data_IF_396170590939
#
_entry.id   IF_396170590939
#
_cell.length_a   1.000
_cell.length_b   1.000
_cell.length_c   1.000
_cell.angle_alpha   90.00
_cell.angle_beta   90.00
_cell.angle_gamma   90.00
#
_symmetry.space_group_name_H-M   'P 1'
#
loop_
_entity.id
_entity.type
_entity.pdbx_description
1 polymer ?
#
# COMPACT_ATOMS: atom_id res chain seq x y z
N UNK A 1 6.94 1.36 17.35
CA UNK A 1 8.59 1.62 16.98
C UNK A 1 9.21 2.75 17.42
N UNK A 2 10.33 3.21 18.22
CA UNK A 2 10.84 4.28 17.74
C UNK A 2 11.45 5.16 16.23
N UNK A 3 11.40 4.34 15.71
CA UNK A 3 11.79 4.95 13.82
C UNK A 3 11.09 4.29 13.19
N UNK A 4 10.45 5.08 12.18
CA UNK A 4 9.78 5.09 10.78
C UNK A 4 10.62 3.84 9.73
N UNK A 5 11.97 3.91 9.73
CA UNK A 5 12.68 2.79 8.71
C UNK A 5 13.72 2.46 8.84
N UNK A 6 13.89 1.88 10.90
CA UNK A 6 14.86 1.62 11.69
C UNK A 6 16.36 2.39 11.96
N UNK A 7 16.25 3.73 11.39
CA UNK A 7 17.11 4.53 11.47
C UNK A 7 16.60 5.77 12.17
N UNK A 8 15.81 6.60 11.31
CA UNK A 8 15.28 7.94 11.27
C UNK A 8 14.20 7.64 12.70
N UNK A 9 14.21 8.45 13.88
CA UNK A 9 13.77 8.98 14.85
C UNK A 9 12.01 9.01 14.37
N UNK A 10 10.86 8.40 15.10
CA UNK A 10 9.36 9.59 15.08
C UNK A 10 9.82 10.77 15.96
N UNK A 11 9.48 11.72 14.92
CA UNK A 11 9.06 13.27 16.00
C UNK A 11 7.71 12.75 17.22
N UNK A 12 8.91 13.24 18.86
CA UNK A 12 8.06 12.68 20.01
C UNK A 12 6.78 13.74 20.25
N UNK A 13 5.71 13.07 20.19
CA UNK A 13 4.27 13.87 20.48
C UNK A 13 4.34 13.59 21.86
N UNK A 14 4.04 15.14 22.50
CA UNK A 14 3.33 15.20 23.89
C UNK A 14 2.43 15.09 24.54
N UNK A 15 1.44 14.55 23.61
CA UNK A 15 -0.39 14.52 23.90
C UNK A 15 -0.36 12.87 24.19
N UNK A 16 0.87 11.98 24.71
CA UNK A 16 0.29 10.42 24.54
C UNK A 16 0.74 9.56 25.72
N UNK A 17 0.41 8.26 26.08
CA UNK A 17 0.28 7.72 27.03
C UNK A 17 1.83 7.50 27.51
N UNK A 18 2.48 7.38 28.35
CA UNK A 18 3.69 6.68 28.78
C UNK A 18 4.82 7.28 28.07
N UNK A 19 4.57 8.64 27.58
CA UNK A 19 5.50 9.50 26.79
C UNK A 19 5.80 8.06 25.50
N UNK A 20 5.23 7.73 24.96
CA UNK A 20 5.59 6.46 23.86
C UNK A 20 5.85 7.82 22.73
N UNK A 21 6.19 8.01 21.64
CA UNK A 21 6.45 9.04 20.82
C UNK A 21 5.59 8.09 19.73
N UNK A 22 4.54 8.51 19.62
CA UNK A 22 3.27 8.18 18.94
C UNK A 22 3.48 8.81 17.67
N UNK A 23 3.87 8.25 16.09
CA UNK A 23 4.17 8.70 14.80
C UNK A 23 3.18 9.93 14.58
N UNK A 24 2.49 10.70 15.39
CA UNK A 24 0.80 11.32 15.47
C UNK A 24 1.58 12.76 14.21
N UNK A 25 2.95 12.96 14.87
CA UNK A 25 3.00 14.91 14.37
C UNK A 25 3.76 14.15 12.65
N UNK A 26 3.88 13.25 12.47
CA UNK A 26 4.79 12.66 11.15
C UNK A 26 3.62 12.12 10.50
N UNK A 27 2.03 11.79 10.75
CA UNK A 27 1.18 10.68 9.74
C UNK A 27 0.53 12.16 9.27
N UNK A 28 0.27 11.48 7.60
CA UNK A 28 -0.56 12.18 6.50
C UNK A 28 -1.94 12.76 6.69
N UNK A 29 -2.75 13.28 6.29
CA UNK A 29 -4.03 13.17 6.40
C UNK A 29 -4.18 11.36 6.52
N UNK A 30 -5.42 10.91 6.75
CA UNK A 30 -6.09 9.82 6.47
C UNK A 30 -6.54 9.29 4.95
N UNK A 31 -6.30 8.48 4.09
CA UNK A 31 -6.72 8.03 2.92
C UNK A 31 -7.80 7.58 2.71
N UNK A 32 -7.97 7.09 3.75
CA UNK A 32 -9.55 6.17 3.84
C UNK A 32 -9.75 5.66 5.49
N UNK A 33 -11.21 6.18 6.02
CA UNK A 33 -11.70 5.94 7.46
C UNK A 33 -13.08 4.74 7.28
N UNK A 34 -12.79 4.48 7.93
CA UNK A 34 -13.46 3.34 8.42
C UNK A 34 -14.36 3.31 10.17
N UNK A 35 -15.56 3.04 9.77
CA UNK A 35 -16.08 2.31 11.42
C UNK A 35 -16.03 1.38 11.57
N UNK A 36 -15.44 1.04 12.62
CA UNK A 36 -14.76 -0.54 13.27
C UNK A 36 -15.64 -0.55 14.38
N UNK A 37 -16.86 -1.49 14.38
CA UNK A 37 -17.77 -2.00 15.36
C UNK A 37 -16.46 -3.28 16.19
N UNK A 38 -18.00 -3.99 16.74
CA UNK A 38 -17.03 -5.37 17.74
C UNK A 38 -17.04 -6.02 16.66
N UNK A 39 -17.63 -6.00 15.62
CA UNK A 39 -17.23 -7.34 14.59
C UNK A 39 -16.33 -7.88 14.21
N UNK A 40 -15.55 -9.15 14.50
CA UNK A 40 -14.72 -10.11 13.85
C UNK A 40 -14.72 -10.14 12.82
N UNK A 41 -13.53 -9.72 11.82
CA UNK A 41 -13.47 -10.11 11.07
C UNK A 41 -12.81 -9.36 9.97
N UNK A 42 -12.50 -9.50 8.55
CA UNK A 42 -11.52 -8.48 7.66
C UNK A 42 -11.91 -7.62 7.74
N UNK A 43 -11.34 -6.12 7.78
CA UNK A 43 -11.43 -4.88 7.40
C UNK A 43 -10.94 -4.34 6.16
N UNK A 44 -11.39 -3.37 5.43
CA UNK A 44 -10.61 -2.99 4.36
C UNK A 44 -10.40 -1.64 4.56
N UNK A 45 -9.35 -1.07 4.02
CA UNK A 45 -9.87 0.23 3.36
C UNK A 45 -9.08 0.50 1.94
N UNK A 46 -9.21 1.52 1.79
CA UNK A 46 -9.30 1.82 0.28
C UNK A 46 -7.35 2.71 0.35
N UNK A 47 -6.26 2.23 -0.56
CA UNK A 47 -5.80 3.00 -0.01
C UNK A 47 -4.51 3.56 -1.47
N UNK A 48 -5.65 3.32 -3.00
CA UNK A 48 -5.43 3.35 -4.34
C UNK A 48 -4.25 4.80 -4.08
N UNK A 49 -4.98 5.95 -3.98
CA UNK A 49 -3.59 7.00 -4.44
C UNK A 49 -2.66 7.10 -3.40
N UNK A 50 -2.52 6.63 -2.36
CA UNK A 50 -1.05 6.30 -1.53
C UNK A 50 -0.13 4.74 -2.75
N UNK A 51 -0.64 4.67 -3.22
CA UNK A 51 -0.41 3.53 -3.76
C UNK A 51 0.36 3.46 -5.31
N UNK A 52 -0.41 4.89 -5.54
CA UNK A 52 0.03 5.14 -6.98
C UNK A 52 1.35 6.11 -7.46
N UNK A 53 1.32 7.11 -5.84
CA UNK A 53 1.65 7.72 -5.27
C UNK A 53 3.05 7.01 -5.27
N UNK A 54 3.39 5.92 -4.48
CA UNK A 54 4.57 5.13 -4.01
C UNK A 54 5.04 4.39 -5.48
N UNK A 55 4.12 4.35 -6.66
CA UNK A 55 4.66 4.09 -8.23
C UNK A 55 5.75 5.13 -8.81
N UNK A 56 4.59 6.23 -8.56
CA UNK A 56 4.99 7.72 -9.10
C UNK A 56 6.45 7.69 -8.35
N UNK A 57 6.40 7.39 -7.08
CA UNK A 57 7.50 8.20 -5.81
C UNK A 57 7.91 7.39 -5.51
N UNK A 58 9.14 5.92 -5.82
CA UNK A 58 9.24 4.91 -4.23
C UNK A 58 9.69 5.21 -3.27
N UNK A 59 10.36 6.43 -3.43
CA UNK A 59 11.24 7.00 -2.07
C UNK A 59 9.73 7.64 -0.40
N UNK A 60 8.88 7.47 -1.37
CA UNK A 60 7.91 8.25 -0.61
C UNK A 60 7.11 7.30 0.20
N UNK A 61 7.80 5.75 0.12
CA UNK A 61 7.34 4.45 0.99
C UNK A 61 7.37 4.67 2.26
N UNK A 62 6.92 4.61 3.04
CA UNK A 62 7.03 4.91 4.90
C UNK A 62 5.98 3.75 5.28
N UNK A 63 5.17 3.29 5.01
CA UNK A 63 4.56 2.23 5.20
C UNK A 63 2.80 3.07 5.48
N UNK A 64 2.17 2.03 6.14
CA UNK A 64 0.75 2.59 6.58
C UNK A 64 0.68 2.23 7.90
N UNK A 65 -0.33 3.10 8.65
CA UNK A 65 -0.41 3.09 10.02
C UNK A 65 -2.43 3.36 9.73
N UNK A 66 -2.72 2.05 10.75
CA UNK A 66 -3.79 2.06 11.34
C UNK A 66 -4.24 2.93 12.39
N UNK A 67 -4.88 4.53 12.20
CA UNK A 67 -4.93 4.74 13.63
C UNK A 67 -5.87 4.90 13.89
N UNK A 68 -6.90 4.97 15.22
CA UNK A 68 -8.29 5.61 15.75
C UNK A 68 -8.32 6.72 15.58
N UNK A 69 -9.48 6.87 15.47
CA UNK A 69 -9.97 8.56 15.93
C UNK A 69 -9.62 8.77 17.61
N UNK A 70 -9.68 10.63 17.02
CA UNK A 70 -9.30 11.18 18.39
C UNK A 70 -10.56 10.76 19.37
N UNK A 71 -11.51 10.68 19.36
CA UNK A 71 -12.33 10.31 20.14
C UNK A 71 -12.24 8.94 20.55
N UNK A 72 -11.90 9.01 21.51
CA UNK A 72 -11.63 7.46 21.92
C UNK A 72 -12.65 7.44 23.30
N UNK A 73 -13.55 6.84 23.08
CA UNK A 73 -14.32 5.92 24.48
C UNK A 73 -14.21 5.37 25.39
N UNK A 74 -14.94 4.24 26.61
CA UNK A 74 -14.56 2.99 26.65
C UNK A 74 -14.80 2.31 25.75
N UNK A 75 -13.88 1.03 25.61
CA UNK A 75 -14.37 0.01 24.23
C UNK A 75 -13.76 0.14 23.31
N UNK A 76 -13.21 1.22 22.92
CA UNK A 76 -12.46 1.77 21.47
C UNK A 76 -11.86 1.12 21.05
N UNK A 77 -11.00 0.57 21.78
CA UNK A 77 -9.78 -0.48 20.81
C UNK A 77 -9.90 -1.75 20.26
N UNK A 78 -9.10 -2.40 19.45
CA UNK A 78 -9.35 -2.87 18.32
C UNK A 78 -8.23 -3.91 18.28
N UNK A 79 -7.84 -5.54 18.05
CA UNK A 79 -6.95 -5.79 17.68
C UNK A 79 -6.83 -6.65 16.37
N UNK A 80 -5.67 -6.38 15.41
CA UNK A 80 -5.68 -6.44 14.19
C UNK A 80 -4.37 -7.89 13.97
N UNK A 81 -4.44 -9.21 13.16
CA UNK A 81 -3.53 -9.54 13.45
C UNK A 81 -1.98 -9.27 12.59
N UNK A 82 -0.85 -9.10 13.06
CA UNK A 82 0.03 -9.41 12.78
C UNK A 82 0.85 -10.08 11.74
N UNK A 83 1.73 -9.70 11.02
CA UNK A 83 2.65 -10.52 9.71
C UNK A 83 2.92 -12.27 10.26
N UNK A 84 3.42 -11.67 12.17
CA UNK A 84 3.72 -12.83 12.38
C UNK A 84 2.34 -13.62 13.19
N UNK A 85 1.42 -13.41 13.04
CA UNK A 85 0.14 -14.03 13.68
C UNK A 85 0.22 -16.01 12.90
N UNK A 86 -0.03 -16.63 13.99
CA UNK A 86 0.27 -18.01 13.63
C UNK A 86 -0.67 -18.44 12.76
N UNK A 87 -1.49 -18.08 12.29
CA UNK A 87 -3.16 -18.27 11.39
C UNK A 87 -2.58 -17.58 10.01
N UNK A 88 -1.80 -17.88 9.29
CA UNK A 88 -1.07 -17.84 7.88
C UNK A 88 -2.82 -16.74 6.91
N UNK A 89 -3.72 -16.92 7.13
CA UNK A 89 -4.80 -16.45 6.67
C UNK A 89 -4.98 -15.45 6.85
N UNK A 90 -4.93 -15.03 8.28
CA UNK A 90 -5.53 -13.91 8.88
C UNK A 90 -4.55 -12.62 8.87
N UNK A 91 -3.06 -13.04 8.46
CA UNK A 91 -2.01 -11.98 8.23
C UNK A 91 -2.91 -10.93 7.36
N UNK A 92 -2.11 -9.40 7.66
CA UNK A 92 -2.57 -8.39 6.59
C UNK A 92 -2.02 -8.38 5.33
N UNK A 93 -2.62 -8.09 4.03
CA UNK A 93 -2.51 -8.00 3.31
C UNK A 93 -2.54 -6.61 2.15
N UNK A 94 -1.76 -6.59 1.46
CA UNK A 94 -2.00 -5.58 -0.16
C UNK A 94 -2.37 -6.02 -0.94
N UNK A 95 -3.09 -5.34 -1.43
CA UNK A 95 -4.03 -6.34 -2.70
C UNK A 95 -4.51 -5.43 -3.84
N UNK A 96 -3.84 -4.81 -4.51
CA UNK A 96 -3.58 -4.40 -6.00
C UNK A 96 -4.52 -4.71 -7.21
N UNK A 97 -5.14 -4.27 -8.01
CA UNK A 97 -5.87 -4.85 -9.23
C UNK A 97 -5.44 -4.04 -9.99
N UNK A 98 -4.61 -4.60 -11.33
CA UNK A 98 -4.03 -3.57 -12.33
C UNK A 98 -4.34 -3.99 -13.51
N UNK A 99 -4.75 -3.09 -14.17
CA UNK A 99 -4.49 -3.54 -16.03
C UNK A 99 -3.07 -3.63 -16.67
N UNK A 100 -2.91 -4.91 -17.40
CA UNK A 100 -1.43 -5.06 -18.06
C UNK A 100 -2.08 -4.24 -19.28
N UNK A 101 -1.20 -3.09 -19.96
CA UNK A 101 -1.32 -2.83 -21.51
C UNK A 101 -1.19 -3.48 -22.32
N UNK A 102 -1.46 -3.01 -23.78
CA UNK A 102 -1.44 -4.15 -24.78
C UNK A 102 0.14 -4.54 -24.56
N UNK A 103 0.42 -5.55 -24.89
CA UNK A 103 1.57 -6.90 -25.24
C UNK A 103 2.17 -6.16 -26.45
N UNK A 104 3.85 -5.69 -26.45
CA UNK A 104 4.23 -5.12 -27.91
C UNK A 104 3.55 -6.16 -28.76
N UNK A 105 3.20 -6.26 -29.90
CA UNK A 105 3.04 -6.98 -31.20
C UNK A 105 4.56 -7.91 -31.76
N UNK A 106 5.00 -8.82 -31.04
CA UNK A 106 6.14 -9.15 -31.04
C UNK A 106 6.33 -10.29 -32.60
N UNK A 107 5.04 -9.86 -33.32
CA UNK A 107 4.68 -10.91 -34.63
C UNK A 107 6.03 -10.40 -35.51
N UNK A 108 6.95 -10.72 -36.08
CA UNK A 108 7.30 -10.25 -37.41
C UNK A 108 6.56 -10.05 -38.58
N UNK A 109 6.37 -8.96 -39.04
CA UNK A 109 5.68 -8.95 -40.64
C UNK A 109 6.40 -10.36 -41.52
N UNK A 110 5.26 -10.38 -41.99
CA UNK A 110 4.95 -11.89 -42.99
C UNK A 110 5.84 -11.43 -44.02
N UNK A 111 6.96 -12.51 -44.42
CA UNK A 111 7.74 -11.80 -45.49
C UNK A 111 6.74 -11.85 -47.18
N UNK A 112 7.00 -10.34 -47.91
CA UNK A 112 6.26 -10.11 -48.45
C UNK A 112 6.21 -11.39 -50.10
N UNK A 113 4.77 -11.85 -50.64
CA UNK A 113 4.70 -12.45 -51.12
C UNK A 113 4.66 -11.75 -52.61
N UNK A 114 5.18 -11.96 -53.80
CA UNK A 114 5.24 -11.73 -54.74
C UNK A 114 6.47 -10.71 -55.14
N UNK A 115 7.46 -10.63 -54.65
CA UNK A 115 8.78 -9.76 -55.04
C UNK A 115 9.48 -10.37 -56.57
N UNK A 116 8.59 -10.81 -57.63
CA UNK A 116 9.78 -10.58 -59.23
C UNK A 116 10.81 -9.68 -59.29
N UNK A 117 11.54 -10.16 -58.74
CA UNK A 117 13.43 -9.59 -58.95
C UNK A 117 13.57 -10.26 -60.45
N UNK A 118 13.51 -9.34 -61.62
CA UNK A 118 14.36 -9.55 -62.83
C UNK A 118 15.82 -9.06 -62.97
N UNK A 119 16.61 -9.91 -63.25
CA UNK A 119 18.14 -8.80 -63.30
C UNK A 119 18.19 -8.70 -64.80
N UNK A 120 17.74 -7.88 -65.46
CA UNK A 120 18.09 -7.58 -67.10
C UNK A 120 19.74 -7.46 -66.98
N UNK A 121 20.54 -8.07 -68.15
CA UNK A 121 21.82 -8.10 -68.73
C UNK A 121 21.70 -7.27 -69.88
#
# INVERSE_FOLDING_TARGET
GNTYDGTHSWTQNTQCYNNIPLAQADISAAEDSQDIGTDVGYKVWDITNMVEDWISNPATNYGVLINSDNQASQDSYRYFASSEYSDSTKRPKLVITYTVGPVPDTTPPAPPTGVNITIEK
#
